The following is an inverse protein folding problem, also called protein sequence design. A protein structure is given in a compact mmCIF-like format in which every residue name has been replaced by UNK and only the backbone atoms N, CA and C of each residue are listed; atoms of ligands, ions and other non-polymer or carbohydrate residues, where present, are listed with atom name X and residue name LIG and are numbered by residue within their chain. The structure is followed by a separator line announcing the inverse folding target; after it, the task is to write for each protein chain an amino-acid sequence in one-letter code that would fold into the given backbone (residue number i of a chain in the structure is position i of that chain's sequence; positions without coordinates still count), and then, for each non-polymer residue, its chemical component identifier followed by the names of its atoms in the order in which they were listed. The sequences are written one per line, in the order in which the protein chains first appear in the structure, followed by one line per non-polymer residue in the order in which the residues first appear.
data_IF_824502475423
#
_entry.id   IF_824502475423
#
_cell.length_a   1.000
_cell.length_b   1.000
_cell.length_c   1.000
_cell.angle_alpha   90.00
_cell.angle_beta   90.00
_cell.angle_gamma   90.00
#
_symmetry.space_group_name_H-M   'P 1'
#
loop_
_entity.id
_entity.type
_entity.pdbx_description
1 polymer ?
#
# COMPACT_ATOMS: atom_id res chain seq x y z
N UNK A 1 -35.66 4.49 -10.81
CA UNK A 1 -35.59 2.89 -11.21
C UNK A 1 -34.92 2.75 -10.48
N UNK A 2 -34.45 2.21 -8.60
CA UNK A 2 -33.95 2.15 -8.09
C UNK A 2 -33.16 0.73 -7.74
N UNK A 3 -32.30 0.26 -8.43
CA UNK A 3 -31.89 -1.11 -8.25
C UNK A 3 -31.41 -0.98 -7.09
N UNK A 4 -31.91 -1.78 -5.79
CA UNK A 4 -31.74 -2.37 -4.30
C UNK A 4 -30.42 -3.03 -4.18
N UNK A 5 -29.08 -2.24 -3.78
CA UNK A 5 -28.06 -2.51 -3.55
C UNK A 5 -27.87 -3.51 -2.51
N UNK A 6 -29.09 -4.05 -1.55
CA UNK A 6 -29.39 -4.79 -0.33
C UNK A 6 -28.93 -6.65 -0.70
N UNK A 7 -28.52 -6.83 -1.75
CA UNK A 7 -28.02 -8.22 -2.48
C UNK A 7 -26.62 -8.76 -2.44
N UNK A 8 -25.33 -7.83 -2.04
CA UNK A 8 -24.28 -8.17 -2.11
C UNK A 8 -23.68 -7.93 -0.37
N UNK A 9 -23.68 -9.12 0.08
CA UNK A 9 -23.53 -9.90 1.25
C UNK A 9 -22.60 -10.67 1.14
N UNK A 10 -21.53 -10.23 1.08
CA UNK A 10 -20.27 -10.55 0.62
C UNK A 10 -20.33 -11.61 2.26
N UNK A 11 -19.93 -13.02 2.39
CA UNK A 11 -19.78 -13.44 3.83
C UNK A 11 -18.93 -12.65 4.74
N UNK A 12 -19.23 -12.11 5.58
CA UNK A 12 -18.49 -11.75 6.61
C UNK A 12 -17.38 -13.14 6.87
N UNK A 13 -16.39 -13.08 6.15
CA UNK A 13 -14.87 -14.01 7.09
C UNK A 13 -14.87 -13.39 7.78
N UNK A 14 -15.60 -14.19 9.32
CA UNK A 14 -14.94 -13.31 10.48
C UNK A 14 -13.51 -13.22 10.60
N UNK A 15 -13.09 -11.45 10.66
CA UNK A 15 -11.70 -11.49 10.49
C UNK A 15 -11.23 -11.82 11.53
N UNK A 16 -10.33 -13.37 11.91
CA UNK A 16 -9.64 -13.84 13.18
C UNK A 16 -9.06 -12.83 13.41
N UNK A 17 -8.93 -11.95 14.82
CA UNK A 17 -8.15 -11.46 14.87
C UNK A 17 -7.07 -12.16 15.42
N UNK A 18 -5.93 -11.09 14.17
CA UNK A 18 -4.99 -11.59 14.01
C UNK A 18 -4.34 -12.00 15.73
N UNK A 19 -3.53 -13.26 15.73
CA UNK A 19 -2.71 -13.14 17.27
C UNK A 19 -1.73 -11.86 17.00
N UNK A 20 -2.50 -11.49 18.25
CA UNK A 20 -1.34 -9.53 18.79
C UNK A 20 0.20 -10.09 18.32
N UNK A 21 0.42 -9.32 17.13
CA UNK A 21 1.74 -9.65 16.76
C UNK A 21 2.82 -8.73 17.81
N UNK A 22 3.68 -9.38 18.28
CA UNK A 22 4.61 -8.26 19.36
C UNK A 22 5.32 -8.09 18.35
N UNK A 23 5.57 -6.28 18.77
CA UNK A 23 6.47 -5.69 18.03
C UNK A 23 7.53 -5.92 18.25
N UNK A 24 8.33 -5.94 16.48
CA UNK A 24 9.81 -6.13 16.87
C UNK A 24 10.51 -5.03 17.35
N UNK A 25 10.99 -4.45 18.33
CA UNK A 25 11.62 -2.94 18.55
C UNK A 25 12.59 -2.70 17.38
N UNK A 26 13.68 -3.62 17.12
CA UNK A 26 15.22 -3.40 16.69
C UNK A 26 14.64 -3.01 15.16
N UNK A 27 13.80 -4.38 14.17
CA UNK A 27 13.51 -3.80 12.93
C UNK A 27 12.48 -2.80 12.56
N UNK A 28 11.49 -1.84 13.66
CA UNK A 28 11.23 -0.64 13.45
C UNK A 28 12.34 0.44 13.60
N UNK A 29 12.79 0.10 14.91
CA UNK A 29 14.25 1.51 14.57
C UNK A 29 15.12 2.01 13.63
N UNK A 30 15.62 0.39 12.74
CA UNK A 30 16.35 0.35 11.71
C UNK A 30 15.46 0.80 10.43
N UNK A 31 14.00 0.36 10.28
CA UNK A 31 13.40 1.44 9.37
C UNK A 31 13.15 2.75 9.37
N UNK A 32 13.41 2.76 10.55
CA UNK A 32 12.58 4.61 10.79
C UNK A 32 13.83 5.23 10.67
N UNK A 33 15.15 4.53 10.40
CA UNK A 33 16.57 5.52 9.88
C UNK A 33 16.60 5.62 8.65
N UNK A 34 15.93 4.68 7.62
CA UNK A 34 15.66 5.08 6.36
C UNK A 34 15.00 6.05 6.56
N UNK A 35 15.73 7.04 5.54
CA UNK A 35 15.22 8.35 4.63
C UNK A 35 14.26 9.05 5.94
N UNK A 36 14.48 9.31 6.96
CA UNK A 36 13.78 9.88 8.12
C UNK A 36 12.66 9.59 7.78
N UNK A 37 12.26 8.43 7.93
CA UNK A 37 10.55 7.99 8.22
C UNK A 37 9.95 7.42 9.49
N UNK A 38 10.62 8.49 10.15
CA UNK A 38 10.23 9.42 11.66
C UNK A 38 9.18 9.42 11.88
N UNK A 39 7.90 10.03 11.38
CA UNK A 39 6.38 9.98 11.44
C UNK A 39 5.80 9.05 11.43
N UNK A 40 6.44 7.89 11.20
CA UNK A 40 5.07 6.70 11.20
C UNK A 40 4.74 6.40 12.65
N UNK A 41 3.18 6.86 12.77
CA UNK A 41 2.60 6.93 14.14
C UNK A 41 2.36 6.04 15.20
N UNK A 42 2.41 4.36 14.20
CA UNK A 42 2.44 3.21 14.71
C UNK A 42 3.63 2.05 14.51
N UNK A 43 4.49 2.02 14.93
CA UNK A 43 5.37 1.04 14.82
C UNK A 43 4.61 -0.26 14.28
N UNK A 44 3.91 -0.83 14.51
CA UNK A 44 3.06 -2.11 14.14
C UNK A 44 2.85 -1.66 12.71
N UNK A 45 2.55 -0.49 12.34
CA UNK A 45 2.34 -0.81 10.78
C UNK A 45 3.41 -0.90 10.43
N UNK A 46 4.54 -0.47 10.74
CA UNK A 46 5.74 -0.45 9.61
C UNK A 46 6.32 -1.84 9.38
N UNK A 47 6.62 -3.24 10.92
CA UNK A 47 6.47 -4.34 10.46
C UNK A 47 5.10 -4.83 9.71
N UNK A 48 4.08 -4.77 10.20
CA UNK A 48 3.61 -5.09 8.88
C UNK A 48 3.56 -5.10 7.07
N UNK A 49 4.15 -3.68 7.10
CA UNK A 49 4.75 -3.24 5.72
C UNK A 49 5.75 -4.47 5.19
N UNK A 50 6.49 -5.26 6.03
CA UNK A 50 7.67 -5.75 5.85
C UNK A 50 7.68 -7.23 6.17
N UNK A 51 6.41 -7.70 6.29
CA UNK A 51 5.48 -8.72 6.65
C UNK A 51 5.01 -9.58 5.59
N UNK A 52 5.58 -10.52 4.68
CA UNK A 52 4.62 -10.94 3.88
C UNK A 52 3.56 -12.49 4.71
N UNK A 53 2.87 -13.07 4.27
CA UNK A 53 1.94 -13.80 4.51
C UNK A 53 2.67 -15.53 4.65
N UNK A 54 3.73 -15.49 4.21
CA UNK A 54 4.34 -16.71 4.23
C UNK A 54 5.36 -16.37 5.40
N UNK A 55 5.41 -15.57 6.14
CA UNK A 55 6.76 -15.44 7.21
C UNK A 55 6.17 -16.17 8.54
N UNK A 56 5.15 -16.42 8.70
CA UNK A 56 4.24 -16.95 10.23
C UNK A 56 3.14 -17.11 9.98
N UNK A 57 2.41 -18.77 10.01
CA UNK A 57 1.05 -18.72 10.06
C UNK A 57 0.28 -17.49 10.84
N UNK A 58 -0.28 -17.02 10.62
CA UNK A 58 -1.39 -16.29 11.79
C UNK A 58 -0.92 -15.01 11.14
N UNK A 59 0.19 -14.30 11.04
CA UNK A 59 0.72 -12.78 10.94
C UNK A 59 0.43 -12.20 10.11
N UNK A 60 0.07 -10.53 10.55
CA UNK A 60 -0.34 -9.52 9.96
C UNK A 60 0.37 -9.19 8.80
N UNK A 61 -0.38 -9.23 7.75
CA UNK A 61 1.04 -9.25 6.53
C UNK A 61 0.85 -8.31 5.44
N UNK A 62 1.29 -7.48 4.53
CA UNK A 62 1.06 -6.32 4.33
C UNK A 62 -0.06 -6.41 3.45
N UNK A 63 -0.58 -7.04 3.00
CA UNK A 63 -1.39 -6.83 1.73
C UNK A 63 -2.61 -6.39 1.88
N UNK A 64 -3.34 -6.17 3.20
CA UNK A 64 -4.35 -4.88 3.25
C UNK A 64 -3.74 -3.53 3.22
N UNK A 65 -2.45 -3.28 3.51
CA UNK A 65 -2.27 -2.50 3.73
C UNK A 65 -1.61 -1.80 2.17
N UNK A 66 -1.07 -2.86 1.36
CA UNK A 66 -0.99 -2.77 -0.08
C UNK A 66 -1.89 -2.16 -0.93
N UNK A 67 -2.64 -2.98 -0.59
CA UNK A 67 -4.68 -2.36 -1.25
C UNK A 67 -4.59 -1.59 -0.90
N UNK A 68 -4.76 -0.79 -0.25
CA UNK A 68 -5.23 1.27 0.60
C UNK A 68 -3.96 1.84 -0.17
N UNK A 69 -2.46 1.00 -0.47
CA UNK A 69 -1.60 1.89 -0.70
C UNK A 69 -1.64 2.06 -2.19
N UNK A 70 -2.23 1.38 -3.19
CA UNK A 70 -1.78 1.09 -4.67
C UNK A 70 -3.11 2.30 -5.03
N UNK A 71 -4.51 2.29 -3.96
CA UNK A 71 -5.63 3.14 -4.12
C UNK A 71 -5.06 4.48 -4.14
N UNK A 72 -4.38 4.66 -3.35
CA UNK A 72 -3.83 6.09 -2.64
C UNK A 72 -2.53 6.82 -3.38
N UNK A 73 -1.63 5.69 -4.17
CA UNK A 73 -0.82 5.99 -5.15
C UNK A 73 -1.44 6.76 -6.86
N UNK A 74 -2.49 5.54 -6.99
CA UNK A 74 -3.30 5.91 -8.19
C UNK A 74 -4.02 7.11 -7.78
N UNK A 75 -4.26 7.53 -7.23
CA UNK A 75 -4.87 9.33 -6.84
C UNK A 75 -4.26 10.14 -6.71
N UNK A 76 -3.25 9.81 -6.16
CA UNK A 76 -1.97 11.37 -6.60
C UNK A 76 -1.61 10.97 -6.99
N UNK A 77 -1.13 10.24 -7.96
CA UNK A 77 -0.42 10.42 -9.66
C UNK A 77 -1.54 10.55 -10.60
N UNK A 78 -2.94 10.06 -10.49
CA UNK A 78 -4.21 11.01 -11.18
C UNK A 78 -4.56 12.51 -11.34
N UNK A 79 -4.23 12.93 -10.04
CA UNK A 79 -4.64 13.84 -9.60
C UNK A 79 -3.24 14.82 -9.85
N UNK A 80 -2.00 14.46 -9.73
CA UNK A 80 -0.85 15.49 -10.34
C UNK A 80 -0.99 15.98 -11.94
N UNK A 81 -1.11 14.69 -12.92
CA UNK A 81 -1.26 14.80 -14.54
C UNK A 81 -2.45 15.30 -14.61
N UNK A 82 -3.93 14.92 -13.40
CA UNK A 82 -4.83 15.85 -14.21
C UNK A 82 -4.91 17.53 -14.12
N UNK A 83 -3.86 18.25 -12.54
CA UNK A 83 -3.68 19.53 -12.69
C UNK A 83 -2.24 19.85 -13.77
N UNK A 84 -1.13 19.17 -14.09
CA UNK A 84 -0.47 19.29 -14.74
C UNK A 84 -0.27 19.38 -16.24
N UNK A 85 -1.49 18.66 -16.70
CA UNK A 85 -1.72 18.32 -18.12
C UNK A 85 -3.23 19.11 -17.99
N UNK A 86 -3.76 19.92 -18.68
CA UNK A 86 -4.91 20.43 -18.37
C UNK A 86 -5.89 20.01 -20.10
N UNK A 87 -5.02 19.98 -21.12
CA UNK A 87 -4.73 19.99 -22.24
C UNK A 87 -4.76 18.29 -22.79
N UNK A 88 -4.75 17.61 -21.75
CA UNK A 88 -4.48 16.32 -22.18
C UNK A 88 -6.01 15.63 -22.38
N UNK A 89 -6.33 14.60 -23.74
CA UNK A 89 -7.78 13.71 -23.47
C UNK A 89 -7.73 12.80 -22.48
N UNK A 90 -8.80 12.95 -21.74
CA UNK A 90 -8.96 11.83 -20.64
C UNK A 90 -8.31 10.46 -21.26
N UNK A 91 -8.15 9.83 -22.47
CA UNK A 91 -7.82 8.33 -22.83
C UNK A 91 -6.35 8.45 -23.05
N UNK A 92 -5.86 10.01 -23.06
CA UNK A 92 -4.50 10.21 -22.66
C UNK A 92 -3.81 10.23 -21.00
N UNK A 93 -4.74 10.95 -20.27
CA UNK A 93 -4.87 10.74 -19.22
C UNK A 93 -4.48 9.56 -18.74
N UNK A 94 -5.31 8.18 -18.86
CA UNK A 94 -5.56 6.86 -18.61
C UNK A 94 -4.13 6.46 -18.69
N UNK A 95 -3.88 6.74 -20.22
CA UNK A 95 -2.36 6.11 -20.28
C UNK A 95 -1.54 6.48 -19.53
N UNK A 96 -1.39 7.88 -19.30
CA UNK A 96 -0.31 8.43 -18.86
C UNK A 96 0.11 8.01 -17.22
N UNK A 97 -0.93 7.78 -16.42
CA UNK A 97 -1.38 7.12 -15.18
C UNK A 97 -0.63 5.99 -15.64
N UNK A 98 -1.35 4.73 -16.45
CA UNK A 98 -0.47 3.43 -16.45
C UNK A 98 0.62 3.36 -16.67
N UNK A 99 1.06 4.43 -17.51
CA UNK A 99 2.45 4.06 -17.70
C UNK A 99 3.08 4.80 -16.31
N UNK A 100 2.88 5.30 -15.62
CA UNK A 100 3.46 5.70 -14.34
C UNK A 100 3.47 5.38 -13.03
N UNK A 101 2.19 4.78 -12.80
CA UNK A 101 1.79 3.49 -12.17
C UNK A 101 1.45 2.26 -12.44
N UNK A 102 2.98 1.72 -11.88
CA UNK A 102 3.03 0.47 -12.55
C UNK A 102 4.16 -0.55 -11.32
N UNK A 103 3.75 -2.04 -11.12
CA UNK A 103 4.63 -2.45 -10.24
C UNK A 103 6.19 -2.95 -10.12
N UNK A 104 6.51 -2.10 -11.41
CA UNK A 104 7.75 -2.13 -11.80
C UNK A 104 8.32 -0.91 -11.45
N UNK A 105 8.01 0.02 -11.89
CA UNK A 105 8.20 1.41 -11.32
C UNK A 105 8.03 1.83 -9.61
N UNK A 106 7.31 0.73 -8.72
CA UNK A 106 7.06 1.07 -7.60
C UNK A 106 8.30 0.06 -6.99
N UNK A 107 8.52 -1.03 -7.44
CA UNK A 107 9.84 -1.78 -7.50
C UNK A 107 11.23 -1.04 -7.74
N UNK A 108 11.02 -0.46 -8.38
CA UNK A 108 12.31 0.56 -9.29
C UNK A 108 12.16 1.81 -7.70
N UNK A 109 11.91 2.55 -7.20
CA UNK A 109 11.20 3.04 -5.73
C UNK A 109 11.75 2.48 -4.91
N UNK A 110 11.23 1.15 -4.65
CA UNK A 110 11.29 0.32 -3.58
C UNK A 110 12.75 0.24 -3.52
N UNK A 111 13.92 -0.69 -4.21
CA UNK A 111 15.29 -0.44 -4.56
C UNK A 111 15.82 0.41 -4.03
N UNK A 112 15.25 2.00 -4.89
CA UNK A 112 16.15 2.93 -4.59
C UNK A 112 16.52 3.56 -3.10
N UNK A 113 15.40 3.41 -2.30
CA UNK A 113 15.58 3.47 -1.23
C UNK A 113 15.85 2.49 0.29
N UNK A 114 16.18 1.52 -0.70
CA UNK A 114 16.87 0.30 -0.21
C UNK A 114 15.88 -0.85 1.11
N UNK A 115 14.42 -0.31 0.70
CA UNK A 115 13.35 -1.32 1.02
C UNK A 115 13.27 -3.00 1.29
N UNK A 116 14.06 -3.29 0.16
CA UNK A 116 14.13 -4.40 -0.17
C UNK A 116 15.72 -5.41 0.57
N UNK A 117 15.76 -3.87 1.66
CA UNK A 117 16.92 -5.09 2.89
C UNK A 117 16.17 -5.32 3.87
N UNK A 118 15.15 -5.51 3.75
CA UNK A 118 13.87 -5.85 5.09
C UNK A 118 12.82 -6.25 4.75
N UNK A 119 12.88 -7.20 3.53
CA UNK A 119 11.91 -8.06 3.60
C UNK A 119 12.06 -9.77 3.94
#
# INVERSE_FOLDING_TARGET
MLLSLQGLLLPQEEHKLGKQQEENPNLVKEIKLIDNWVQVPRPILLQQVFTHHSYEEGCSSFERLTHVGDATLDFFITKEHYFLCPDLDPGKLTQFRAANVDTEKVARAALKHQLHEYL
#
